data_IF_820499860913
#
_entry.id   IF_820499860913
#
_cell.length_a   1.000
_cell.length_b   1.000
_cell.length_c   1.000
_cell.angle_alpha   90.00
_cell.angle_beta   90.00
_cell.angle_gamma   90.00
#
_symmetry.space_group_name_H-M   'P 1'
#
loop_
_entity.id
_entity.type
_entity.pdbx_description
1 polymer ?
2 non-polymer ?
3 non-polymer ?
4 non-polymer ?
5 water ?
#
# COMPACT_ATOMS: atom_id res chain seq x y z
N UNK A 10 19.37 0.25 1.80
CA UNK A 10 19.23 -0.15 3.19
C UNK A 10 17.92 -0.87 3.44
N UNK A 11 17.74 -1.39 4.66
CA UNK A 11 16.51 -2.11 5.02
C UNK A 11 15.27 -1.22 4.97
N UNK A 12 14.12 -1.81 4.70
CA UNK A 12 12.87 -1.07 4.71
C UNK A 12 11.68 -2.01 4.93
N UNK A 13 10.72 -1.55 5.74
CA UNK A 13 9.47 -2.26 5.99
C UNK A 13 8.35 -1.58 5.22
N UNK A 14 7.82 -2.26 4.20
CA UNK A 14 6.78 -1.69 3.35
C UNK A 14 5.50 -2.50 3.48
N UNK A 15 4.38 -1.78 3.66
CA UNK A 15 3.07 -2.40 3.66
C UNK A 15 2.19 -1.72 2.62
N UNK A 16 1.66 -2.53 1.70
CA UNK A 16 0.78 -2.04 0.65
C UNK A 16 -0.68 -2.14 1.06
N UNK A 17 -1.45 -1.10 0.77
CA UNK A 17 -2.89 -1.09 1.01
C UNK A 17 -3.64 -1.04 -0.32
N UNK A 18 -4.46 -2.06 -0.56
CA UNK A 18 -5.18 -2.21 -1.84
C UNK A 18 -6.70 -2.24 -1.66
N UNK A 19 -7.40 -1.56 -2.57
CA UNK A 19 -8.86 -1.67 -2.64
C UNK A 19 -9.20 -3.00 -3.33
N UNK A 20 -9.94 -3.87 -2.63
CA UNK A 20 -10.25 -5.20 -3.16
C UNK A 20 -11.68 -5.60 -2.88
N UNK A 21 -12.53 -5.56 -3.91
CA UNK A 21 -13.90 -6.01 -3.82
C UNK A 21 -14.30 -6.73 -5.09
N UNK A 22 -15.53 -7.22 -5.14
CA UNK A 22 -16.05 -7.85 -6.34
C UNK A 22 -16.20 -6.82 -7.45
N UNK A 23 -16.42 -5.56 -7.07
CA UNK A 23 -16.61 -4.48 -8.04
C UNK A 23 -15.37 -4.20 -8.88
N UNK A 24 -14.18 -4.32 -8.28
CA UNK A 24 -12.94 -4.02 -9.00
C UNK A 24 -12.10 -5.26 -9.25
N UNK A 25 -12.74 -6.42 -9.18
CA UNK A 25 -12.07 -7.70 -9.44
C UNK A 25 -11.54 -7.75 -10.87
N UNK A 26 -12.19 -7.03 -11.78
CA UNK A 26 -11.81 -7.03 -13.19
C UNK A 26 -10.45 -6.37 -13.41
N UNK A 27 -9.97 -5.63 -12.41
CA UNK A 27 -8.68 -4.94 -12.50
C UNK A 27 -7.58 -5.62 -11.68
N UNK A 28 -7.88 -6.79 -11.13
CA UNK A 28 -6.94 -7.48 -10.25
C UNK A 28 -5.62 -7.83 -10.95
N UNK A 29 -5.70 -8.22 -12.22
CA UNK A 29 -4.51 -8.65 -12.95
C UNK A 29 -3.60 -7.46 -13.24
N UNK A 30 -4.21 -6.34 -13.64
CA UNK A 30 -3.45 -5.11 -13.88
C UNK A 30 -2.77 -4.66 -12.60
N UNK A 31 -3.50 -4.73 -11.49
CA UNK A 31 -2.97 -4.33 -10.19
C UNK A 31 -1.85 -5.29 -9.74
N UNK A 32 -1.98 -6.56 -10.09
CA UNK A 32 -0.95 -7.53 -9.73
C UNK A 32 0.37 -7.16 -10.40
N UNK A 33 0.31 -6.81 -11.68
CA UNK A 33 1.51 -6.43 -12.41
C UNK A 33 2.11 -5.14 -11.84
N UNK A 34 1.26 -4.25 -11.37
CA UNK A 34 1.73 -3.03 -10.72
C UNK A 34 2.51 -3.39 -9.45
N UNK A 35 1.92 -4.22 -8.59
CA UNK A 35 2.56 -4.60 -7.33
C UNK A 35 3.89 -5.30 -7.56
N UNK A 36 3.98 -6.14 -8.60
CA UNK A 36 5.21 -6.85 -8.89
C UNK A 36 6.36 -5.88 -9.13
N UNK A 37 6.08 -4.82 -9.89
CA UNK A 37 7.08 -3.79 -10.14
C UNK A 37 7.46 -3.07 -8.86
N UNK A 38 6.49 -2.79 -8.01
CA UNK A 38 6.74 -2.08 -6.76
C UNK A 38 7.53 -2.93 -5.78
N UNK A 39 7.28 -4.24 -5.79
CA UNK A 39 8.02 -5.15 -4.92
C UNK A 39 9.47 -5.29 -5.43
N UNK A 40 9.62 -5.38 -6.75
CA UNK A 40 10.95 -5.39 -7.36
C UNK A 40 11.75 -4.14 -6.96
N UNK A 41 11.07 -3.00 -6.92
CA UNK A 41 11.71 -1.73 -6.64
C UNK A 41 12.38 -1.70 -5.26
N UNK A 42 11.98 -2.61 -4.38
CA UNK A 42 12.50 -2.63 -3.02
C UNK A 42 13.82 -3.38 -2.91
N UNK A 43 14.18 -4.11 -3.96
CA UNK A 43 15.41 -4.89 -3.94
C UNK A 43 15.21 -6.18 -3.17
N UNK A 44 16.32 -6.89 -2.88
CA UNK A 44 16.26 -8.21 -2.22
C UNK A 44 15.44 -8.22 -0.95
N UNK A 45 14.58 -9.22 -0.80
CA UNK A 45 13.83 -9.43 0.43
C UNK A 45 14.69 -10.20 1.44
N UNK A 46 14.59 -9.83 2.71
CA UNK A 46 15.34 -10.52 3.75
C UNK A 46 15.23 -9.82 5.09
N UNK A 47 15.61 -10.52 6.17
CA UNK A 47 15.50 -9.99 7.53
C UNK A 47 16.43 -8.80 7.76
N UNK A 48 17.43 -8.65 6.90
CA UNK A 48 18.34 -7.52 6.98
C UNK A 48 18.22 -6.65 5.72
N UNK A 49 17.18 -6.90 4.94
CA UNK A 49 16.95 -6.18 3.70
C UNK A 49 15.51 -5.66 3.65
N UNK A 50 14.81 -5.86 2.54
CA UNK A 50 13.45 -5.38 2.39
C UNK A 50 12.44 -6.38 2.94
N UNK A 51 11.34 -5.86 3.49
CA UNK A 51 10.23 -6.69 3.94
C UNK A 51 8.93 -6.13 3.39
N UNK A 52 7.98 -7.02 3.07
CA UNK A 52 6.71 -6.61 2.49
C UNK A 52 5.54 -7.20 3.27
N UNK A 53 4.58 -6.33 3.55
CA UNK A 53 3.31 -6.72 4.13
C UNK A 53 2.18 -6.25 3.25
N UNK A 54 0.98 -6.74 3.48
CA UNK A 54 -0.16 -6.42 2.62
C UNK A 54 -1.49 -6.44 3.37
N UNK A 55 -2.30 -5.43 3.08
CA UNK A 55 -3.66 -5.34 3.60
C UNK A 55 -4.57 -4.88 2.47
N UNK A 56 -5.76 -5.45 2.38
CA UNK A 56 -6.75 -4.99 1.42
C UNK A 56 -7.94 -4.43 2.17
N UNK A 57 -8.77 -3.65 1.48
CA UNK A 57 -9.93 -3.04 2.12
C UNK A 57 -11.13 -2.98 1.21
N UNK A 58 -12.29 -3.22 1.82
CA UNK A 58 -13.59 -2.98 1.20
C UNK A 58 -14.27 -1.90 2.05
N UNK A 59 -15.41 -2.22 2.65
CA UNK A 59 -15.93 -1.40 3.74
C UNK A 59 -15.10 -1.71 4.99
N UNK A 60 -14.58 -2.93 5.04
CA UNK A 60 -13.77 -3.41 6.17
C UNK A 60 -12.34 -3.72 5.73
N UNK A 61 -11.39 -3.64 6.68
CA UNK A 61 -9.98 -3.94 6.39
C UNK A 61 -9.66 -5.44 6.51
N UNK A 62 -8.80 -5.93 5.62
CA UNK A 62 -8.37 -7.32 5.65
C UNK A 62 -6.85 -7.45 5.56
N UNK A 63 -6.18 -7.53 6.72
CA UNK A 63 -4.74 -7.80 6.70
C UNK A 63 -4.48 -9.19 6.12
N UNK A 64 -3.62 -9.29 5.11
CA UNK A 64 -3.40 -10.57 4.43
C UNK A 64 -2.10 -11.24 4.85
N UNK A 65 -1.01 -10.48 4.97
CA UNK A 65 0.20 -11.04 5.56
C UNK A 65 1.14 -9.96 6.10
N UNK A 66 1.82 -10.26 7.22
CA UNK A 66 2.73 -9.29 7.85
C UNK A 66 4.10 -9.19 7.18
N UNK A 67 4.90 -8.26 7.65
CA UNK A 67 6.23 -7.97 7.09
C UNK A 67 7.17 -9.18 7.07
N UNK A 68 7.03 -10.07 8.04
CA UNK A 68 7.93 -11.22 8.16
C UNK A 68 7.24 -12.55 7.83
N UNK A 69 6.15 -12.49 7.05
CA UNK A 69 5.45 -13.69 6.63
C UNK A 69 6.37 -14.58 5.80
N UNK A 70 7.16 -13.94 4.94
CA UNK A 70 8.11 -14.65 4.09
C UNK A 70 9.10 -13.68 3.47
N UNK A 71 10.30 -14.18 3.19
CA UNK A 71 11.29 -13.44 2.42
C UNK A 71 11.54 -14.13 1.09
N UNK A 72 10.69 -15.12 0.80
CA UNK A 72 10.75 -15.86 -0.44
C UNK A 72 9.88 -15.15 -1.46
N UNK A 73 10.53 -14.52 -2.44
CA UNK A 73 9.83 -13.70 -3.41
C UNK A 73 8.77 -14.49 -4.17
N UNK A 74 9.03 -15.76 -4.44
CA UNK A 74 8.08 -16.60 -5.14
C UNK A 74 6.80 -16.79 -4.35
N UNK A 75 6.93 -16.94 -3.04
CA UNK A 75 5.77 -17.15 -2.18
C UNK A 75 4.98 -15.85 -2.04
N UNK A 76 5.70 -14.75 -1.87
CA UNK A 76 5.07 -13.44 -1.73
C UNK A 76 4.23 -13.09 -2.96
N UNK A 77 4.76 -13.40 -4.15
CA UNK A 77 4.03 -13.09 -5.37
C UNK A 77 2.82 -13.99 -5.54
N UNK A 78 2.87 -15.20 -5.00
CA UNK A 78 1.71 -16.08 -5.06
C UNK A 78 0.63 -15.55 -4.12
N UNK A 79 1.03 -15.03 -2.97
CA UNK A 79 0.09 -14.43 -2.03
C UNK A 79 -0.63 -13.25 -2.69
N UNK A 80 0.14 -12.45 -3.42
CA UNK A 80 -0.43 -11.30 -4.13
C UNK A 80 -1.37 -11.79 -5.23
N UNK A 81 -0.99 -12.86 -5.90
CA UNK A 81 -1.81 -13.47 -6.95
C UNK A 81 -3.14 -13.94 -6.40
N UNK A 82 -3.13 -14.44 -5.17
CA UNK A 82 -4.31 -15.07 -4.57
C UNK A 82 -5.10 -14.11 -3.69
N UNK A 83 -4.86 -12.81 -3.82
CA UNK A 83 -5.62 -11.80 -3.09
C UNK A 83 -7.12 -12.02 -3.33
N UNK A 84 -7.91 -12.20 -2.25
CA UNK A 84 -9.35 -12.33 -2.44
C UNK A 84 -10.01 -11.02 -2.87
N UNK A 85 -10.73 -11.07 -4.00
CA UNK A 85 -11.61 -10.00 -4.42
C UNK A 85 -13.06 -10.46 -4.28
N UNK A 86 -13.50 -10.66 -3.04
CA UNK A 86 -14.78 -11.30 -2.77
C UNK A 86 -15.75 -10.41 -2.00
N UNK A 87 -15.25 -9.32 -1.42
CA UNK A 87 -16.07 -8.48 -0.54
C UNK A 87 -17.13 -7.68 -1.29
N UNK A 88 -18.21 -7.30 -0.59
CA UNK A 88 -19.20 -6.40 -1.20
C UNK A 88 -18.61 -5.02 -1.45
N UNK A 89 -19.38 -4.15 -2.11
CA UNK A 89 -18.92 -2.80 -2.40
C UNK A 89 -18.54 -2.05 -1.12
N UNK A 90 -17.53 -1.19 -1.23
CA UNK A 90 -17.04 -0.43 -0.10
C UNK A 90 -15.64 0.09 -0.38
N UNK A 91 -15.37 1.32 0.08
CA UNK A 91 -14.10 1.97 -0.22
C UNK A 91 -13.59 2.73 1.00
N UNK A 92 -13.51 2.06 2.13
CA UNK A 92 -13.14 2.69 3.39
C UNK A 92 -11.61 2.70 3.59
N UNK A 93 -10.94 3.65 2.96
CA UNK A 93 -9.50 3.75 3.07
C UNK A 93 -9.07 4.17 4.47
N UNK A 94 -9.89 4.98 5.12
CA UNK A 94 -9.58 5.49 6.45
C UNK A 94 -9.31 4.40 7.47
N UNK A 95 -10.23 3.45 7.59
CA UNK A 95 -10.09 2.38 8.58
C UNK A 95 -8.98 1.42 8.17
N UNK A 96 -8.72 1.34 6.87
CA UNK A 96 -7.64 0.50 6.37
C UNK A 96 -6.29 1.02 6.85
N UNK A 97 -6.08 2.34 6.70
CA UNK A 97 -4.86 2.98 7.15
C UNK A 97 -4.64 2.73 8.64
N UNK A 98 -5.69 2.92 9.43
CA UNK A 98 -5.61 2.71 10.87
C UNK A 98 -5.23 1.27 11.20
N UNK A 99 -5.88 0.31 10.54
CA UNK A 99 -5.64 -1.09 10.82
C UNK A 99 -4.23 -1.51 10.40
N UNK A 100 -3.78 -1.04 9.24
CA UNK A 100 -2.44 -1.35 8.75
C UNK A 100 -1.40 -0.78 9.71
N UNK A 101 -1.67 0.41 10.23
CA UNK A 101 -0.77 1.05 11.20
C UNK A 101 -0.71 0.23 12.48
N UNK A 102 -1.87 -0.05 13.06
CA UNK A 102 -1.94 -0.70 14.37
C UNK A 102 -1.42 -2.14 14.35
N UNK A 103 -1.68 -2.86 13.27
CA UNK A 103 -1.39 -4.28 13.23
C UNK A 103 -0.26 -4.74 12.29
N UNK A 104 0.26 -3.86 11.44
CA UNK A 104 1.30 -4.26 10.48
C UNK A 104 2.54 -3.37 10.48
N UNK A 105 2.39 -2.10 10.85
CA UNK A 105 3.52 -1.16 10.81
C UNK A 105 3.90 -0.60 12.18
N UNK A 106 3.10 -0.89 13.20
CA UNK A 106 3.42 -0.43 14.55
C UNK A 106 4.65 -1.14 15.08
N UNK A 107 5.32 -0.53 16.05
CA UNK A 107 6.57 -1.07 16.59
C UNK A 107 6.40 -2.48 17.13
N UNK A 108 5.18 -2.82 17.55
CA UNK A 108 4.90 -4.13 18.12
C UNK A 108 4.34 -5.12 17.11
N UNK A 109 4.17 -4.67 15.87
CA UNK A 109 3.58 -5.51 14.83
C UNK A 109 4.54 -6.63 14.41
N UNK A 110 4.00 -7.73 13.87
CA UNK A 110 4.84 -8.87 13.47
C UNK A 110 5.86 -8.50 12.40
N UNK A 111 7.14 -8.72 12.69
CA UNK A 111 8.19 -8.51 11.71
C UNK A 111 8.66 -7.07 11.57
N UNK A 112 8.01 -6.15 12.28
CA UNK A 112 8.41 -4.75 12.24
C UNK A 112 9.77 -4.58 12.92
N UNK A 113 10.71 -3.99 12.21
CA UNK A 113 12.07 -3.80 12.71
C UNK A 113 12.28 -2.36 13.18
N UNK A 114 12.86 -2.21 14.36
CA UNK A 114 13.18 -0.89 14.87
C UNK A 114 14.43 -0.34 14.18
N UNK A 115 14.55 0.98 14.15
CA UNK A 115 15.63 1.66 13.43
C UNK A 115 15.59 1.33 11.94
N UNK A 116 14.44 0.88 11.46
CA UNK A 116 14.22 0.65 10.03
C UNK A 116 13.04 1.51 9.55
N UNK A 117 13.20 2.20 8.41
CA UNK A 117 12.09 3.01 7.91
C UNK A 117 10.85 2.19 7.57
N UNK A 118 9.69 2.65 8.03
CA UNK A 118 8.42 2.03 7.70
C UNK A 118 7.68 2.84 6.66
N UNK A 119 7.12 2.16 5.66
CA UNK A 119 6.43 2.82 4.56
C UNK A 119 5.05 2.21 4.33
N UNK A 120 4.05 3.08 4.19
CA UNK A 120 2.70 2.66 3.88
C UNK A 120 2.34 3.16 2.48
N UNK A 121 2.09 2.21 1.57
CA UNK A 121 1.78 2.54 0.18
C UNK A 121 0.29 2.32 -0.08
N UNK A 122 -0.38 3.40 -0.50
CA UNK A 122 -1.84 3.37 -0.70
C UNK A 122 -2.21 3.28 -2.17
N UNK A 123 -2.95 2.24 -2.53
CA UNK A 123 -3.54 2.13 -3.86
C UNK A 123 -5.02 2.52 -3.79
N UNK A 124 -5.42 3.47 -4.63
CA UNK A 124 -6.79 3.98 -4.64
C UNK A 124 -7.32 4.02 -6.07
N UNK A 125 -8.58 3.62 -6.25
CA UNK A 125 -9.18 3.53 -7.58
C UNK A 125 -10.62 4.01 -7.61
N UNK A 126 -11.07 4.67 -6.54
CA UNK A 126 -12.41 5.22 -6.45
C UNK A 126 -12.40 6.50 -5.63
N UNK A 127 -13.36 7.41 -5.88
CA UNK A 127 -13.50 8.57 -4.99
C UNK A 127 -13.66 8.12 -3.54
N UNK A 128 -12.96 8.79 -2.64
CA UNK A 128 -12.90 8.37 -1.24
C UNK A 128 -14.02 8.97 -0.41
N UNK A 129 -14.64 8.11 0.39
CA UNK A 129 -15.71 8.49 1.31
C UNK A 129 -15.19 8.36 2.73
N UNK A 130 -15.72 9.16 3.65
CA UNK A 130 -15.30 9.12 5.03
C UNK A 130 -13.96 9.80 5.24
N UNK A 131 -13.53 9.90 6.49
CA UNK A 131 -12.31 10.62 6.82
C UNK A 131 -11.06 9.79 6.58
N UNK A 132 -10.11 10.38 5.86
CA UNK A 132 -8.80 9.76 5.62
C UNK A 132 -7.70 10.62 6.24
N UNK A 133 -8.03 11.88 6.50
CA UNK A 133 -7.08 12.85 7.03
C UNK A 133 -6.52 12.43 8.38
N UNK A 134 -7.39 12.03 9.29
CA UNK A 134 -6.99 11.71 10.65
C UNK A 134 -6.11 10.44 10.72
N UNK A 135 -6.52 9.34 10.06
CA UNK A 135 -5.66 8.15 10.04
C UNK A 135 -4.28 8.40 9.43
N UNK A 136 -4.24 9.09 8.30
CA UNK A 136 -2.98 9.36 7.60
C UNK A 136 -2.06 10.26 8.41
N UNK A 137 -2.63 11.30 9.02
CA UNK A 137 -1.84 12.21 9.84
C UNK A 137 -1.23 11.46 11.02
N UNK A 138 -2.01 10.57 11.63
CA UNK A 138 -1.52 9.82 12.79
C UNK A 138 -0.43 8.83 12.37
N UNK A 139 -0.56 8.27 11.16
CA UNK A 139 0.48 7.38 10.66
C UNK A 139 1.78 8.13 10.46
N UNK A 140 1.67 9.34 9.91
CA UNK A 140 2.83 10.18 9.69
C UNK A 140 3.48 10.60 11.00
N UNK A 141 2.65 10.96 11.97
CA UNK A 141 3.14 11.43 13.27
C UNK A 141 3.91 10.33 13.99
N UNK A 142 3.48 9.08 13.79
CA UNK A 142 4.14 7.94 14.43
C UNK A 142 5.45 7.60 13.74
N UNK A 143 5.74 8.26 12.61
CA UNK A 143 7.02 8.15 11.94
C UNK A 143 7.02 7.40 10.62
N UNK A 144 5.83 7.02 10.16
CA UNK A 144 5.71 6.25 8.92
C UNK A 144 5.66 7.16 7.70
N UNK A 145 6.29 6.72 6.61
CA UNK A 145 6.19 7.42 5.33
C UNK A 145 4.97 6.91 4.59
N UNK A 146 4.13 7.84 4.15
CA UNK A 146 2.92 7.50 3.42
C UNK A 146 3.05 7.93 1.96
N UNK A 147 2.80 7.00 1.06
CA UNK A 147 2.80 7.25 -0.37
C UNK A 147 1.50 6.74 -0.96
N UNK A 148 1.06 7.33 -2.05
CA UNK A 148 -0.21 6.94 -2.66
C UNK A 148 -0.15 6.90 -4.18
N UNK A 149 -0.64 5.79 -4.72
CA UNK A 149 -0.86 5.67 -6.16
C UNK A 149 -2.35 5.72 -6.42
N UNK A 150 -2.78 6.77 -7.11
CA UNK A 150 -4.18 6.91 -7.50
C UNK A 150 -4.37 6.37 -8.91
N UNK A 151 -5.09 5.26 -9.01
CA UNK A 151 -5.34 4.62 -10.29
C UNK A 151 -6.51 5.29 -11.00
N UNK A 152 -6.70 4.94 -12.27
CA UNK A 152 -7.84 5.43 -13.04
C UNK A 152 -9.13 5.08 -12.31
N UNK A 153 -9.99 6.08 -12.16
CA UNK A 153 -11.22 5.93 -11.40
C UNK A 153 -11.18 6.77 -10.13
N UNK A 154 -9.98 6.97 -9.59
CA UNK A 154 -9.81 7.74 -8.36
C UNK A 154 -9.94 9.24 -8.63
N UNK A 155 -10.21 9.99 -7.56
CA UNK A 155 -10.18 11.44 -7.60
C UNK A 155 -8.76 11.89 -7.23
N UNK A 156 -8.00 12.41 -8.19
CA UNK A 156 -6.57 12.68 -7.93
C UNK A 156 -6.30 13.78 -6.91
N UNK A 157 -7.31 14.57 -6.55
CA UNK A 157 -7.11 15.71 -5.66
C UNK A 157 -7.28 15.35 -4.19
N UNK A 158 -7.98 14.27 -3.90
CA UNK A 158 -8.35 13.93 -2.53
C UNK A 158 -7.14 13.72 -1.63
N UNK A 159 -6.16 12.95 -2.10
CA UNK A 159 -4.99 12.64 -1.30
C UNK A 159 -3.92 13.73 -1.38
N UNK A 160 -4.22 14.78 -2.14
CA UNK A 160 -3.31 15.91 -2.28
C UNK A 160 -3.70 17.06 -1.36
N UNK A 161 -4.96 17.06 -0.92
CA UNK A 161 -5.48 18.13 -0.08
C UNK A 161 -5.70 17.66 1.36
N UNK A 162 -4.64 17.13 1.96
CA UNK A 162 -4.66 16.70 3.36
C UNK A 162 -3.83 17.66 4.21
N UNK A 163 -4.45 18.77 4.59
CA UNK A 163 -3.78 19.81 5.37
C UNK A 163 -4.64 20.22 6.57
N UNK A 166 -1.17 17.96 8.74
CA UNK A 166 -0.39 16.81 8.30
C UNK A 166 0.56 17.19 7.17
N UNK A 167 1.67 16.47 7.06
CA UNK A 167 2.67 16.72 6.04
C UNK A 167 2.18 16.27 4.66
N UNK A 168 2.80 16.81 3.59
CA UNK A 168 2.42 16.40 2.24
C UNK A 168 2.77 14.95 1.92
N UNK A 169 1.96 14.31 1.09
CA UNK A 169 2.18 12.94 0.66
C UNK A 169 2.80 12.90 -0.73
N UNK A 170 3.64 11.90 -0.96
CA UNK A 170 4.11 11.62 -2.31
C UNK A 170 2.99 10.95 -3.09
N UNK A 171 2.31 11.72 -3.94
CA UNK A 171 1.19 11.23 -4.71
C UNK A 171 1.55 10.98 -6.17
N UNK A 172 0.99 9.92 -6.73
CA UNK A 172 1.17 9.60 -8.14
C UNK A 172 -0.17 9.20 -8.72
N UNK A 173 -0.52 9.78 -9.86
CA UNK A 173 -1.83 9.58 -10.46
C UNK A 173 -1.72 9.03 -11.88
N UNK A 174 -2.36 7.90 -12.12
CA UNK A 174 -2.46 7.32 -13.45
C UNK A 174 -3.61 7.96 -14.20
N UNK A 175 -3.30 8.75 -15.22
CA UNK A 175 -4.32 9.46 -15.97
C UNK A 175 -4.99 8.54 -16.99
N UNK A 176 -4.39 7.38 -17.22
CA UNK A 176 -4.99 6.33 -18.04
C UNK A 176 -4.43 4.99 -17.61
N UNK A 177 -4.95 3.91 -18.19
CA UNK A 177 -4.51 2.56 -17.84
C UNK A 177 -3.33 2.09 -18.70
N UNK A 178 -2.82 2.99 -19.55
CA UNK A 178 -1.72 2.67 -20.44
C UNK A 178 -0.43 3.37 -20.04
N UNK A 179 0.13 4.21 -20.92
CA UNK A 179 1.38 4.91 -20.59
C UNK A 179 1.26 5.79 -19.35
N UNK A 180 0.07 6.34 -19.12
CA UNK A 180 -0.19 7.14 -17.94
C UNK A 180 0.03 6.32 -16.69
N UNK A 181 -0.47 5.09 -16.70
CA UNK A 181 -0.28 4.18 -15.57
C UNK A 181 1.20 3.84 -15.41
N UNK A 182 1.85 3.49 -16.52
CA UNK A 182 3.26 3.11 -16.49
C UNK A 182 4.14 4.19 -15.87
N UNK A 183 3.91 5.44 -16.26
CA UNK A 183 4.70 6.56 -15.72
C UNK A 183 4.51 6.70 -14.22
N UNK A 184 3.26 6.60 -13.77
CA UNK A 184 2.94 6.74 -12.35
C UNK A 184 3.63 5.66 -11.53
N UNK A 185 3.54 4.42 -12.01
CA UNK A 185 4.14 3.29 -11.32
C UNK A 185 5.66 3.42 -11.27
N UNK A 186 6.26 3.85 -12.38
CA UNK A 186 7.70 4.05 -12.43
C UNK A 186 8.13 5.12 -11.43
N UNK A 187 7.38 6.22 -11.37
CA UNK A 187 7.69 7.30 -10.45
C UNK A 187 7.60 6.83 -9.00
N UNK A 188 6.57 6.05 -8.68
CA UNK A 188 6.42 5.52 -7.34
C UNK A 188 7.53 4.52 -7.03
N UNK A 189 7.93 3.73 -8.02
CA UNK A 189 8.99 2.75 -7.85
C UNK A 189 10.30 3.45 -7.47
N UNK A 190 10.58 4.59 -8.11
CA UNK A 190 11.75 5.37 -7.78
C UNK A 190 11.63 5.92 -6.36
N UNK A 191 10.43 6.37 -6.01
CA UNK A 191 10.18 6.94 -4.70
C UNK A 191 10.38 5.91 -3.59
N UNK A 192 9.99 4.68 -3.84
CA UNK A 192 10.17 3.59 -2.89
C UNK A 192 11.66 3.28 -2.68
N UNK A 193 12.41 3.28 -3.77
CA UNK A 193 13.85 3.02 -3.70
C UNK A 193 14.55 4.05 -2.81
N UNK A 194 14.04 5.27 -2.80
CA UNK A 194 14.65 6.36 -2.05
C UNK A 194 14.22 6.39 -0.59
N UNK A 195 13.14 5.67 -0.28
CA UNK A 195 12.58 5.69 1.08
C UNK A 195 13.47 4.97 2.08
N UNK A 196 14.33 4.08 1.59
CA UNK A 196 15.24 3.34 2.45
C UNK A 196 16.40 4.22 2.91
X LIG B 1 6.51 -23.88 -3.87
X LIG C 1 9.76 -25.43 -5.55
X LIG C 1 8.99 -24.69 -4.89
X LIG C 1 7.76 -24.93 -4.83
X LIG C 1 9.58 -23.51 -4.16
X LIG C 1 8.56 -22.70 -3.46
X LIG C 1 8.37 -21.38 -4.10
X LIG C 1 7.28 -21.32 -5.16
X LIG C 1 6.51 -22.29 -5.27
X LIG C 1 7.17 -20.32 -5.89
X LIG C 1 9.01 -22.43 -2.09
X LIG C 1 10.23 -23.85 -3.50
X LIG C 1 10.06 -22.94 -4.81
X LIG C 1 8.16 -20.72 -3.40
X LIG C 1 9.22 -21.11 -4.53
X LIG C 1 9.54 -21.61 -2.11
X LIG C 1 8.21 -22.27 -1.54
X LIG D 1 -16.37 -0.53 -4.28
X LIG E 1 -0.66 -23.14 -7.64
X LIG E 1 -1.62 -22.56 -6.63
X LIG E 1 0.66 -23.43 -6.98
X LIG E 1 -1.22 -24.42 -8.20
X LIG E 1 -0.46 -22.15 -8.76
#
# INVERSE_FOLDING_TARGET
>A
GRAMGACSHGPVDVVFLLHATRDNAHNAEAVRRVLERLVSALGPLGPQAAQVGLLTYSHRPSPLFPLNSSHDLGIILRKIRDIPYVDPSGNNLGTAVTTAHRYLLASNAPGRRQQVPGVMVLLVDEPLRGDILSPIREAQTSGLKVMALSLVGADPEQLRRLAPGTDPIQNFFAVDNGPGLDRAVSDLAVALCQAA
>B hetero
1 MG MG
>C hetero
1 EDT O20 C5 O19 C4 N3 C2 C1 O18 O17 C6 H041 H042 H021 H022 H061 H062
>D hetero
1 MG MG
>E hetero
1 PO4 P O1 O2 O3 O4
#
